data_IF_308008261965
#
_entry.id   IF_308008261965
#
_cell.length_a   1.000
_cell.length_b   1.000
_cell.length_c   1.000
_cell.angle_alpha   90.00
_cell.angle_beta   90.00
_cell.angle_gamma   90.00
#
_symmetry.space_group_name_H-M   'P 1'
#
loop_
_entity.id
_entity.type
_entity.pdbx_description
1 polymer ?
#
# COMPACT_ATOMS: atom_id res chain seq x y z
N UNK A 1 13.65 6.24 23.83
CA UNK A 1 12.62 6.07 22.98
C UNK A 1 12.46 4.97 21.80
N UNK A 2 12.57 4.08 21.40
CA UNK A 2 13.01 3.06 20.27
C UNK A 2 11.73 3.59 19.70
N UNK A 3 11.39 4.89 18.79
CA UNK A 3 10.64 4.79 18.03
C UNK A 3 9.70 3.99 17.20
N UNK A 4 8.81 2.89 17.02
CA UNK A 4 8.67 1.73 16.48
C UNK A 4 8.45 2.67 14.95
N UNK A 5 8.35 1.72 13.38
CA UNK A 5 8.41 2.10 12.41
C UNK A 5 7.43 3.71 12.27
N UNK A 6 8.45 4.50 11.65
CA UNK A 6 7.83 5.48 11.13
C UNK A 6 6.31 5.77 10.37
N UNK A 7 5.18 5.57 10.80
CA UNK A 7 4.30 5.72 10.05
C UNK A 7 3.66 6.87 8.69
N UNK A 8 4.20 8.05 8.86
CA UNK A 8 4.51 9.27 8.46
C UNK A 8 5.00 8.62 6.60
N UNK A 9 5.97 8.43 6.76
CA UNK A 9 7.17 8.54 5.54
C UNK A 9 6.20 7.35 4.57
N UNK A 10 6.11 6.08 5.24
CA UNK A 10 5.31 5.35 3.86
C UNK A 10 4.41 5.30 3.57
N UNK A 11 3.40 6.04 4.38
CA UNK A 11 1.94 6.84 4.19
C UNK A 11 1.71 8.13 3.13
N UNK A 12 2.73 9.09 3.64
CA UNK A 12 3.12 10.07 2.49
C UNK A 12 3.86 9.76 0.71
N UNK A 13 4.80 8.93 0.82
CA UNK A 13 5.21 7.92 -0.10
C UNK A 13 4.03 7.08 -0.87
N UNK A 14 3.20 6.94 -0.51
CA UNK A 14 2.11 6.01 -0.75
C UNK A 14 1.22 6.79 -1.20
N UNK A 15 0.57 7.82 -0.92
CA UNK A 15 -0.08 9.38 -1.64
C UNK A 15 0.59 9.91 -2.28
N UNK A 16 1.68 9.87 -2.84
CA UNK A 16 2.40 10.43 -3.78
C UNK A 16 2.78 9.83 -4.35
N UNK A 17 3.00 8.41 -4.37
CA UNK A 17 3.42 7.13 -5.68
C UNK A 17 2.32 7.58 -6.63
N UNK A 18 1.16 6.63 -5.74
CA UNK A 18 0.00 6.74 -6.55
C UNK A 18 -0.67 7.41 -7.18
N UNK A 19 -0.80 9.06 -6.58
CA UNK A 19 -1.24 10.65 -7.22
C UNK A 19 -2.39 10.31 -6.30
N UNK A 20 -2.42 9.72 -4.98
CA UNK A 20 -3.81 9.43 -4.44
C UNK A 20 -4.61 11.34 -4.22
N UNK A 21 -5.55 11.75 -4.99
CA UNK A 21 -6.14 13.19 -4.56
C UNK A 21 -6.13 12.83 -2.64
N UNK A 22 -5.62 14.42 -2.04
CA UNK A 22 -6.08 13.88 -0.68
C UNK A 22 -6.63 15.55 -0.33
N UNK A 23 -7.76 15.37 0.79
CA UNK A 23 -8.18 16.29 1.62
C UNK A 23 -6.99 17.19 2.25
N UNK A 24 -6.32 17.88 2.64
CA UNK A 24 -5.22 18.10 3.72
C UNK A 24 -6.03 19.72 4.58
N UNK A 25 -6.19 19.14 6.12
CA UNK A 25 -7.22 20.42 7.13
C UNK A 25 -6.32 20.97 7.61
N UNK A 26 -6.43 21.70 7.89
CA UNK A 26 -5.02 23.08 8.53
C UNK A 26 -5.65 23.60 9.83
N UNK A 27 -4.95 23.59 10.43
CA UNK A 27 -5.14 23.86 12.34
C UNK A 27 -6.04 24.99 12.19
N UNK A 28 -6.22 25.92 11.28
CA UNK A 28 -7.38 27.13 11.48
C UNK A 28 -8.53 26.81 10.65
N UNK A 29 -9.08 25.74 9.79
CA UNK A 29 -10.04 24.82 9.70
C UNK A 29 -9.59 24.72 7.75
N UNK A 30 -9.02 25.87 7.64
CA UNK A 30 -9.20 25.63 5.93
C UNK A 30 -8.63 24.94 5.41
N UNK A 31 -9.37 24.08 4.40
CA UNK A 31 -9.54 23.00 3.44
C UNK A 31 -8.57 23.01 2.42
N UNK A 32 -6.96 22.62 2.10
CA UNK A 32 -6.87 22.32 0.67
C UNK A 32 -6.82 20.68 0.19
N UNK A 33 -7.08 20.77 -1.49
CA UNK A 33 -7.50 19.89 -2.11
C UNK A 33 -6.32 19.61 -3.01
N UNK A 34 -5.56 18.43 -3.48
CA UNK A 34 -4.85 18.35 -4.59
C UNK A 34 -4.26 16.79 -4.31
N UNK A 35 -3.02 16.80 -5.01
CA UNK A 35 -2.46 15.59 -4.90
C UNK A 35 -0.82 15.75 -4.57
N UNK A 36 -0.20 15.18 -3.34
CA UNK A 36 0.91 14.81 -3.06
C UNK A 36 1.82 14.88 -4.29
N UNK A 37 3.01 15.97 -4.74
CA UNK A 37 4.26 16.18 -5.64
C UNK A 37 4.96 15.55 -4.97
N UNK A 38 5.28 15.75 -3.42
CA UNK A 38 6.73 15.54 -2.60
C UNK A 38 6.64 16.30 -1.37
N UNK A 39 7.46 15.79 -0.62
CA UNK A 39 7.65 15.90 1.44
C UNK A 39 9.10 15.95 1.43
N UNK A 40 9.39 16.41 2.73
CA UNK A 40 10.34 16.39 3.70
C UNK A 40 10.13 16.06 4.85
N UNK A 41 11.19 16.43 5.93
CA UNK A 41 10.75 16.51 7.34
C UNK A 41 9.76 17.48 7.96
N UNK A 42 9.23 18.58 7.08
CA UNK A 42 8.85 19.65 7.42
C UNK A 42 7.83 20.12 6.38
N UNK A 43 7.71 19.93 5.36
CA UNK A 43 6.68 20.53 4.21
C UNK A 43 6.25 19.64 3.59
N UNK A 44 4.83 19.52 3.16
CA UNK A 44 4.08 18.46 2.22
C UNK A 44 4.17 19.79 0.98
N UNK A 45 4.33 19.24 -0.27
CA UNK A 45 4.33 20.41 -1.81
C UNK A 45 2.79 19.75 -2.23
N UNK A 46 2.10 20.53 -2.10
CA UNK A 46 0.45 20.07 -2.82
C UNK A 46 0.52 20.69 -4.15
N UNK A 47 0.13 19.78 -5.40
CA UNK A 47 -0.33 19.81 -6.37
C UNK A 47 -1.76 20.21 -6.78
N UNK A 48 -2.28 21.34 -7.37
CA UNK A 48 -3.91 21.35 -7.96
C UNK A 48 -3.56 21.82 -9.24
N UNK A 49 -4.04 23.26 -9.45
CA UNK A 49 -3.70 23.79 -10.82
C UNK A 49 -2.18 24.43 -10.67
N UNK A 50 -1.71 24.57 -9.59
CA UNK A 50 -0.40 24.81 -8.91
C UNK A 50 0.23 24.24 -7.85
N UNK A 51 2.10 23.91 -7.64
CA UNK A 51 1.99 23.29 -6.63
C UNK A 51 1.94 24.31 -4.99
N UNK A 52 2.17 24.30 -4.29
CA UNK A 52 1.84 25.30 -3.42
C UNK A 52 2.96 24.26 -1.59
N UNK A 53 3.71 24.97 -1.54
CA UNK A 53 4.24 24.26 -0.15
C UNK A 53 3.50 24.47 1.47
N UNK A 54 3.36 23.14 1.73
CA UNK A 54 2.60 23.47 3.05
C UNK A 54 3.20 23.08 3.93
N UNK A 55 3.07 23.77 5.08
CA UNK A 55 4.47 23.14 6.14
C UNK A 55 3.69 22.62 7.52
N UNK A 56 3.83 21.41 7.70
CA UNK A 56 3.31 20.55 8.37
C UNK A 56 2.72 20.46 10.02
N UNK A 57 3.24 21.60 10.48
CA UNK A 57 2.43 22.52 11.81
C UNK A 57 1.71 23.21 11.51
N UNK A 58 1.05 23.51 10.34
CA UNK A 58 0.43 24.08 9.94
C UNK A 58 -1.01 22.72 9.35
N UNK A 59 -1.20 21.67 9.04
CA UNK A 59 -1.74 20.62 9.25
C UNK A 59 -2.09 20.24 10.07
N UNK A 60 -3.61 19.64 10.11
CA UNK A 60 -4.10 19.34 11.30
C UNK A 60 -4.36 17.75 10.85
N UNK A 61 -4.85 17.29 9.75
CA UNK A 61 -5.19 16.37 9.34
C UNK A 61 -5.39 15.96 7.42
N UNK A 62 -4.37 15.07 6.94
CA UNK A 62 -4.74 14.70 5.88
C UNK A 62 -5.39 13.03 5.51
N UNK A 63 -6.26 13.70 4.72
CA UNK A 63 -7.52 12.34 4.09
C UNK A 63 -7.39 12.12 2.64
N UNK A 64 -7.02 11.03 2.58
CA UNK A 64 -7.02 10.53 1.33
C UNK A 64 -8.08 10.27 0.67
N UNK A 65 -8.99 10.24 -0.83
CA UNK A 65 -10.08 10.16 -1.59
C UNK A 65 -10.66 8.69 -1.53
N UNK A 66 -9.60 7.69 -1.05
CA UNK A 66 -9.46 6.25 -0.91
C UNK A 66 -8.56 5.92 0.18
N UNK A 67 -8.71 4.20 0.05
CA UNK A 67 -7.84 4.08 1.65
C UNK A 67 -7.06 3.62 0.47
N UNK A 68 -5.83 3.81 1.60
CA UNK A 68 -4.22 3.50 1.43
C UNK A 68 -3.98 2.04 1.30
N UNK A 69 -3.92 1.30 0.21
CA UNK A 69 -3.61 0.12 0.83
C UNK A 69 -2.36 0.14 1.24
N UNK A 70 -2.44 -0.04 2.74
CA UNK A 70 -1.28 -0.27 3.06
C UNK A 70 -0.25 -1.63 2.95
N UNK A 71 0.91 -1.43 2.72
CA UNK A 71 1.89 -2.96 3.05
C UNK A 71 2.00 -1.93 4.69
N UNK A 72 1.40 -2.44 5.32
CA UNK A 72 1.51 -2.00 6.97
C UNK A 72 1.35 -3.74 7.20
N UNK A 73 2.61 -4.20 6.95
CA UNK A 73 2.29 -5.55 7.59
C UNK A 73 3.68 -4.68 8.68
N UNK A 74 3.23 -4.52 9.97
CA UNK A 74 3.41 -4.48 10.97
C UNK A 74 4.62 -5.97 11.33
N UNK A 75 5.81 -5.80 11.33
CA UNK A 75 6.69 -7.08 11.26
C UNK A 75 5.89 -8.29 11.20
N UNK A 76 6.15 -8.62 10.04
CA UNK A 76 6.48 -9.92 9.57
C UNK A 76 7.74 -10.70 9.45
N UNK A 77 8.82 -10.54 9.74
CA UNK A 77 9.80 -11.48 9.70
C UNK A 77 9.94 -12.68 9.41
N UNK A 78 8.93 -12.88 8.59
CA UNK A 78 8.78 -14.39 8.78
C UNK A 78 8.33 -15.38 7.27
N UNK A 79 9.42 -16.05 7.09
CA UNK A 79 9.23 -17.29 6.03
C UNK A 79 9.58 -16.98 4.63
N UNK A 80 11.05 -16.64 4.21
CA UNK A 80 11.37 -17.59 2.94
C UNK A 80 11.19 -19.08 3.09
N UNK A 81 9.74 -19.52 1.86
CA UNK A 81 9.25 -20.52 1.73
C UNK A 81 9.74 -20.89 -0.11
N UNK A 82 11.27 -21.31 0.29
CA UNK A 82 11.60 -22.01 -0.87
C UNK A 82 11.19 -23.37 -0.93
N UNK A 83 10.00 -23.72 -1.93
CA UNK A 83 9.37 -24.83 -1.70
C UNK A 83 9.57 -25.43 -2.75
N UNK A 84 10.54 -26.13 -3.02
CA UNK A 84 11.26 -27.11 -3.93
C UNK A 84 9.92 -28.10 -4.24
N UNK A 85 9.42 -28.85 -5.12
CA UNK A 85 9.17 -29.85 -5.29
C UNK A 85 7.34 -29.96 -5.32
N UNK A 86 7.17 -30.13 -6.52
CA UNK A 86 5.72 -30.70 -7.16
C UNK A 86 6.26 -31.78 -8.16
N UNK A 87 6.51 -33.15 -8.61
CA UNK A 87 6.58 -33.68 -9.75
C UNK A 87 4.81 -33.96 -10.12
N UNK A 88 5.30 -33.67 -11.34
CA UNK A 88 3.75 -34.44 -12.56
C UNK A 88 4.28 -35.29 -13.16
N UNK A 89 4.44 -36.58 -12.60
CA UNK A 89 4.13 -37.49 -12.95
C UNK A 89 2.69 -38.21 -13.92
N UNK A 90 2.93 -37.82 -15.25
CA UNK A 90 1.59 -38.36 -15.74
C UNK A 90 1.96 -40.29 -16.23
N UNK A 91 1.02 -40.49 -15.12
CA UNK A 91 1.06 -42.14 -15.60
C UNK A 91 -0.64 -42.45 -15.48
N UNK A 92 -1.18 -42.83 -16.35
CA UNK A 92 -2.03 -43.73 -16.31
C UNK A 92 -3.65 -44.07 -15.55
N UNK A 93 -4.55 -43.99 -15.82
CA UNK A 93 -6.01 -44.71 -15.66
C UNK A 93 -7.19 -44.42 -16.91
N UNK A 94 -7.20 -45.93 -17.48
CA UNK A 94 -7.74 -46.43 -17.57
C UNK A 94 -9.23 -46.58 -17.19
N UNK A 95 -10.06 -47.07 -18.43
CA UNK A 95 -11.45 -46.84 -18.75
C UNK A 95 -11.69 -48.47 -19.41
N UNK A 96 -12.69 -49.15 -18.77
CA UNK A 96 -13.75 -49.70 -18.42
C UNK A 96 -13.36 -51.15 -18.16
N UNK A 97 -14.59 -51.50 -17.27
CA UNK A 97 -15.16 -53.01 -17.45
C UNK A 97 -15.73 -53.25 -18.38
N UNK A 98 -15.61 -54.54 -18.71
CA UNK A 98 -16.53 -55.76 -19.78
C UNK A 98 -16.67 -57.10 -19.24
N UNK A 99 -17.60 -57.56 -19.19
CA UNK A 99 -18.00 -58.66 -18.13
C UNK A 99 -17.70 -60.19 -19.00
N UNK A 100 -18.20 -61.21 -17.93
CA UNK A 100 -17.55 -62.50 -17.82
C UNK A 100 -17.21 -63.51 -18.75
N UNK A 101 -16.10 -64.58 -18.91
CA UNK A 101 -16.53 -66.24 -19.32
C UNK A 101 -16.50 -67.42 -18.56
N UNK A 102 -17.08 -67.95 -18.41
CA UNK A 102 -16.96 -69.65 -18.03
C UNK A 102 -16.29 -69.50 -16.64
#
# INVERSE_FOLDING_TARGET
MTKGPSLQDPFLNSLRKEKIPVSIYLVNGIKLQGVIESFDQFVVLLKNTVSQMVYKHAISTIVPARNVSSAFEYGNNGYHSNNAGNINKNSSNHTKPGFPQE
#
